data_IF_141918202492
#
_entry.id   IF_141918202492
#
_cell.length_a   1.000
_cell.length_b   1.000
_cell.length_c   1.000
_cell.angle_alpha   90.00
_cell.angle_beta   90.00
_cell.angle_gamma   90.00
#
_symmetry.space_group_name_H-M   'P 1'
#
loop_
_entity.id
_entity.type
_entity.pdbx_description
1 polymer ?
#
# COMPACT_ATOMS: atom_id res chain seq x y z
N UNK A 1 6.03 8.19 -27.68
CA UNK A 1 7.51 8.17 -26.50
C UNK A 1 7.29 8.55 -24.91
N UNK A 2 6.09 9.32 -25.26
CA UNK A 2 6.04 10.07 -23.90
C UNK A 2 4.59 9.30 -23.36
N UNK A 3 4.05 8.39 -23.96
CA UNK A 3 3.21 7.53 -23.37
C UNK A 3 3.81 6.50 -22.97
N UNK A 4 4.77 6.16 -23.52
CA UNK A 4 5.93 4.76 -22.64
C UNK A 4 6.37 5.00 -21.67
N UNK A 5 6.79 6.52 -21.48
CA UNK A 5 7.43 6.86 -20.28
C UNK A 5 6.85 7.06 -19.20
N UNK A 6 5.43 7.50 -19.28
CA UNK A 6 4.21 7.71 -18.66
C UNK A 6 3.40 6.53 -17.85
N UNK A 7 3.37 5.84 -18.59
CA UNK A 7 3.16 4.15 -18.30
C UNK A 7 4.07 3.81 -17.10
N UNK A 8 5.43 3.93 -17.26
CA UNK A 8 6.61 3.61 -16.76
C UNK A 8 6.59 4.06 -15.22
N UNK A 9 6.24 5.86 -15.50
CA UNK A 9 6.48 6.59 -13.97
C UNK A 9 5.49 5.79 -13.27
N UNK A 10 3.90 5.49 -13.67
CA UNK A 10 3.00 4.72 -13.26
C UNK A 10 3.14 3.62 -12.23
N UNK A 11 3.79 2.59 -12.79
CA UNK A 11 4.44 1.44 -12.16
C UNK A 11 5.73 1.59 -11.47
N UNK A 12 6.53 2.70 -11.74
CA UNK A 12 7.18 2.75 -10.20
C UNK A 12 6.82 3.28 -9.11
N UNK A 13 5.75 4.19 -9.05
CA UNK A 13 5.18 4.63 -7.66
C UNK A 13 4.67 3.44 -7.43
N UNK A 14 3.62 2.32 -8.10
CA UNK A 14 3.42 1.03 -7.63
C UNK A 14 4.37 0.13 -6.98
N UNK A 15 5.39 0.36 -7.55
CA UNK A 15 6.68 -0.94 -7.02
C UNK A 15 7.59 -0.09 -6.30
N UNK A 16 7.07 0.48 -5.73
CA UNK A 16 7.56 1.66 -4.48
C UNK A 16 7.11 1.69 -3.22
N UNK A 17 5.68 1.41 -3.76
CA UNK A 17 4.53 1.27 -2.66
C UNK A 17 4.56 -0.10 -2.26
N UNK A 18 4.71 -1.31 -2.73
CA UNK A 18 5.22 -2.64 -2.33
C UNK A 18 6.86 -2.74 -1.62
N UNK A 19 7.65 -2.22 -2.14
CA UNK A 19 8.75 -2.18 -1.50
C UNK A 19 8.78 -1.31 0.22
N UNK A 20 7.96 -0.19 0.26
CA UNK A 20 8.09 -0.02 1.66
C UNK A 20 7.53 -0.31 2.30
N UNK A 21 6.21 -1.32 2.01
CA UNK A 21 5.56 -2.43 2.92
C UNK A 21 6.31 -3.78 3.13
N UNK A 22 7.36 -4.50 2.38
CA UNK A 22 8.09 -5.39 2.64
C UNK A 22 9.22 -5.00 3.26
N UNK A 23 9.37 -3.43 3.32
CA UNK A 23 10.65 -3.22 4.39
C UNK A 23 10.29 -2.96 5.95
N UNK A 24 8.92 -2.96 6.15
CA UNK A 24 8.53 -2.62 7.31
C UNK A 24 8.51 -4.30 8.02
N UNK A 25 8.12 -5.37 7.11
CA UNK A 25 8.23 -6.38 7.38
C UNK A 25 9.55 -7.11 7.40
N UNK A 26 10.26 -6.83 6.92
CA UNK A 26 11.38 -7.07 7.20
C UNK A 26 12.67 -6.55 8.35
N UNK A 27 11.81 -5.30 8.74
CA UNK A 27 11.99 -4.93 10.03
C UNK A 27 11.46 -5.80 11.20
N UNK A 28 10.33 -6.08 11.44
CA UNK A 28 9.64 -7.05 12.40
C UNK A 28 10.31 -7.86 12.40
N UNK A 29 10.80 -9.09 11.03
CA UNK A 29 11.86 -9.55 11.67
C UNK A 29 13.11 -9.71 12.31
N UNK A 30 13.45 -8.52 11.79
CA UNK A 30 14.81 -7.88 12.57
C UNK A 30 14.79 -8.17 14.36
N UNK A 31 13.91 -7.68 14.67
CA UNK A 31 13.34 -7.77 16.42
C UNK A 31 12.86 -9.04 16.26
N UNK A 32 13.00 -10.09 15.42
CA UNK A 32 12.59 -11.41 16.00
C UNK A 32 11.40 -11.50 16.30
N UNK A 33 10.40 -10.24 15.76
CA UNK A 33 9.28 -10.85 15.71
C UNK A 33 8.73 -10.97 14.57
N UNK A 34 8.61 -12.55 14.28
CA UNK A 34 8.33 -12.72 13.04
C UNK A 34 6.78 -12.89 12.71
N UNK A 35 6.18 -13.67 13.95
CA UNK A 35 4.50 -13.56 13.85
C UNK A 35 3.68 -12.27 13.50
N UNK A 36 4.16 -11.16 13.72
CA UNK A 36 3.49 -10.08 13.48
C UNK A 36 4.31 -10.03 11.91
N UNK A 37 5.61 -10.06 10.99
CA UNK A 37 5.60 -10.05 10.51
C UNK A 37 4.89 -10.97 9.37
N UNK A 38 4.49 -12.12 9.72
CA UNK A 38 3.98 -12.93 8.91
C UNK A 38 1.88 -12.76 8.73
N UNK A 39 1.69 -11.55 10.23
CA UNK A 39 0.37 -11.48 9.90
C UNK A 39 0.36 -10.46 9.24
N UNK A 40 1.12 -9.19 9.06
CA UNK A 40 0.95 -8.35 8.12
C UNK A 40 1.53 -8.95 6.68
N UNK A 41 2.05 -9.74 6.45
CA UNK A 41 1.98 -10.31 4.89
C UNK A 41 1.24 -10.85 4.61
N UNK A 42 0.42 -11.64 5.47
CA UNK A 42 -1.53 -12.04 5.07
C UNK A 42 -1.83 -11.21 4.64
N UNK A 43 -2.10 -9.69 5.73
CA UNK A 43 -3.05 -8.68 5.51
C UNK A 43 -2.57 -7.83 4.52
N UNK A 44 -1.46 -7.35 4.03
CA UNK A 44 -0.98 -7.18 2.58
C UNK A 44 -0.98 -7.78 1.69
N UNK A 45 -0.95 -8.91 1.54
CA UNK A 45 -1.45 -9.67 0.14
C UNK A 45 -2.91 -9.43 0.02
N UNK A 46 -3.61 -9.77 1.08
CA UNK A 46 -5.60 -9.38 0.46
C UNK A 46 -5.57 -8.00 -0.07
N UNK A 47 -4.66 -7.25 0.99
CA UNK A 47 -5.12 -5.35 0.28
C UNK A 47 -4.43 -5.35 -1.56
N UNK A 48 -3.58 -5.74 -1.66
CA UNK A 48 -2.54 -5.83 -2.81
C UNK A 48 -3.95 -6.45 -3.63
N UNK A 49 -3.93 -7.74 -3.62
CA UNK A 49 -4.63 -8.74 -4.74
C UNK A 49 -6.03 -7.89 -4.79
N UNK A 50 -6.67 -7.09 -3.74
CA UNK A 50 -7.68 -6.86 -3.86
C UNK A 50 -7.58 -5.16 -4.88
N UNK A 51 -6.70 -4.54 -4.67
CA UNK A 51 -6.36 -3.13 -5.83
C UNK A 51 -6.32 -3.43 -7.13
N UNK A 52 -5.06 -4.73 -7.11
CA UNK A 52 -5.07 -5.52 -8.58
C UNK A 52 -6.29 -5.64 -9.34
N UNK A 53 -6.64 -6.51 -8.82
CA UNK A 53 -8.35 -7.16 -8.94
C UNK A 53 -9.33 -6.00 -9.66
N UNK A 54 -9.23 -5.32 -8.53
CA UNK A 54 -10.25 -3.71 -8.87
C UNK A 54 -9.64 -3.06 -9.98
N UNK A 55 -8.13 -2.45 -9.57
CA UNK A 55 -7.74 -2.14 -11.24
C UNK A 55 -7.76 -2.55 -12.38
N UNK A 56 -8.05 -3.91 -12.62
CA UNK A 56 -8.15 -5.01 -13.36
C UNK A 56 -9.13 -4.78 -14.22
N UNK A 57 -10.30 -4.95 -13.24
CA UNK A 57 -11.78 -4.88 -13.60
C UNK A 57 -11.96 -3.67 -14.25
N UNK A 58 -11.50 -2.81 -13.32
CA UNK A 58 -11.30 -1.08 -14.54
C UNK A 58 -10.65 -1.14 -15.82
N UNK A 59 -9.85 -1.72 -15.84
CA UNK A 59 -9.01 -1.38 -17.09
C UNK A 59 -9.96 -2.30 -17.89
N UNK A 60 -10.13 -3.46 -17.76
CA UNK A 60 -11.02 -3.86 -18.87
C UNK A 60 -12.11 -3.73 -19.36
N UNK A 61 -12.73 -2.70 -18.28
CA UNK A 61 -14.11 -2.01 -18.75
C UNK A 61 -13.81 -1.10 -19.34
N UNK A 62 -12.76 -0.57 -19.61
CA UNK A 62 -12.10 0.62 -20.36
C UNK A 62 -11.96 0.15 -21.99
N UNK A 63 -12.67 0.55 -23.04
CA UNK A 63 -12.29 0.10 -24.56
C UNK A 63 -10.73 -0.13 -25.25
N UNK A 64 -10.25 1.01 -24.58
CA UNK A 64 -9.07 1.08 -24.86
C UNK A 64 -7.19 0.74 -24.05
N UNK A 65 -8.04 -0.22 -22.86
CA UNK A 65 -7.10 -1.58 -22.10
C UNK A 65 -6.13 -0.43 -21.47
N UNK A 66 -5.92 0.97 -21.59
CA UNK A 66 -4.67 1.82 -21.23
C UNK A 66 -4.75 1.96 -20.40
N UNK A 67 -3.57 1.47 -19.82
CA UNK A 67 -3.37 1.66 -18.30
C UNK A 67 -2.53 2.98 -17.58
N UNK A 68 -2.55 4.12 -18.27
CA UNK A 68 -2.82 5.56 -17.76
C UNK A 68 -3.83 5.90 -16.68
N UNK A 69 -3.66 6.39 -15.65
CA UNK A 69 -4.84 7.05 -14.56
C UNK A 69 -5.11 8.05 -14.75
N UNK A 70 -4.36 8.83 -16.16
CA UNK A 70 -5.25 10.25 -15.95
C UNK A 70 -6.24 10.04 -16.93
N UNK A 71 -6.42 9.40 -17.43
CA UNK A 71 -7.49 8.73 -18.47
C UNK A 71 -8.61 8.25 -17.67
N UNK A 72 -8.11 7.72 -16.29
CA UNK A 72 -9.55 7.54 -15.99
C UNK A 72 -9.62 8.61 -15.27
N UNK A 73 -11.60 8.56 -15.59
CA UNK A 73 -12.29 9.82 -14.67
C UNK A 73 -13.92 9.43 -14.87
N UNK A 74 -14.37 9.77 -13.97
CA UNK A 74 -16.05 9.06 -13.48
C UNK A 74 -16.11 8.05 -13.12
N UNK A 75 -15.28 7.37 -12.06
CA UNK A 75 -15.32 5.50 -12.27
C UNK A 75 -16.18 5.71 -11.32
N UNK A 76 -16.78 5.92 -10.42
CA UNK A 76 -17.44 6.56 -9.37
C UNK A 76 -19.29 5.96 -10.28
N UNK A 77 -19.29 6.85 -11.05
CA UNK A 77 -20.74 6.12 -12.15
C UNK A 77 -20.79 5.10 -12.83
N UNK A 78 -19.49 4.85 -13.23
CA UNK A 78 -19.34 3.50 -14.25
C UNK A 78 -19.53 2.09 -13.59
N UNK A 79 -18.66 1.72 -12.82
CA UNK A 79 -18.23 0.55 -11.56
C UNK A 79 -18.18 0.77 -10.10
N UNK A 80 -19.29 1.41 -9.76
CA UNK A 80 -18.78 1.33 -8.51
C UNK A 80 -18.61 0.62 -7.55
N UNK A 81 -19.04 -0.78 -7.84
CA UNK A 81 -18.58 -1.71 -6.85
C UNK A 81 -16.68 -2.11 -6.83
N UNK A 82 -16.42 -1.56 -8.26
CA UNK A 82 -15.03 -2.01 -8.02
C UNK A 82 -13.81 -0.59 -7.77
N UNK A 83 -14.80 0.22 -7.59
CA UNK A 83 -14.66 1.45 -6.85
C UNK A 83 -14.49 1.77 -5.60
N UNK A 84 -15.70 1.10 -4.79
CA UNK A 84 -15.61 1.23 -3.47
C UNK A 84 -14.43 -0.28 -3.21
N UNK A 85 -14.55 -1.50 -3.79
CA UNK A 85 -13.29 -2.05 -3.35
C UNK A 85 -11.78 -1.33 -3.49
N UNK A 86 -11.46 -0.71 -4.55
CA UNK A 86 -9.98 -0.48 -4.77
C UNK A 86 -9.88 1.31 -3.29
N UNK A 87 -11.26 1.83 -3.22
CA UNK A 87 -10.60 2.77 -2.30
C UNK A 87 -10.22 2.05 -0.90
N UNK A 88 -11.37 0.85 -0.45
CA UNK A 88 -11.51 -0.10 0.99
C UNK A 88 -9.79 -0.60 0.70
N UNK A 89 -9.45 -0.99 -0.11
CA UNK A 89 -7.83 -1.29 -0.26
C UNK A 89 -6.74 -0.57 0.34
N UNK A 90 -7.49 1.06 -0.51
CA UNK A 90 -6.04 1.78 -0.25
C UNK A 90 -6.44 2.55 0.96
N UNK A 91 -7.52 2.36 1.82
CA UNK A 91 -7.55 2.88 2.94
C UNK A 91 -6.83 2.09 3.96
N UNK A 92 -7.01 0.61 3.45
CA UNK A 92 -6.30 -0.31 4.45
C UNK A 92 -4.99 -0.14 4.36
N UNK A 93 -4.39 0.07 3.08
CA UNK A 93 -2.57 0.38 3.30
C UNK A 93 -2.47 1.67 3.67
N UNK A 94 -2.78 2.74 3.59
CA UNK A 94 -2.60 4.02 4.60
C UNK A 94 -3.40 3.63 5.95
N UNK A 95 -2.94 2.49 6.72
CA UNK A 95 -3.17 1.87 7.69
C UNK A 95 -4.35 3.00 9.00
N UNK A 96 -5.45 3.44 8.16
CA UNK A 96 -6.56 4.00 9.05
C UNK A 96 -7.04 3.34 10.00
N UNK A 97 -7.56 3.53 10.93
CA UNK A 97 -8.64 3.46 12.37
C UNK A 97 -9.50 2.34 11.50
N UNK A 98 -9.33 1.10 12.59
CA UNK A 98 -10.82 0.27 12.39
C UNK A 98 -10.35 -0.61 10.96
N UNK A 99 -9.32 -0.42 10.14
CA UNK A 99 -9.21 -1.46 8.84
C UNK A 99 -8.07 -2.52 9.71
N UNK A 100 -7.98 -3.46 8.64
CA UNK A 100 -6.73 -4.38 9.23
C UNK A 100 -5.39 -3.55 8.79
N UNK A 101 -5.02 -2.69 7.82
CA UNK A 101 -3.75 -2.45 8.10
C UNK A 101 -3.25 -1.58 9.06
N UNK A 102 -4.11 -1.16 10.30
CA UNK A 102 -3.93 -0.48 11.10
C UNK A 102 -3.00 -1.45 12.12
N UNK A 103 -4.26 -2.46 12.35
CA UNK A 103 -3.84 -3.31 13.39
C UNK A 103 -2.27 -3.97 13.09
N UNK A 104 -2.01 -4.08 11.96
CA UNK A 104 -0.85 -5.25 11.63
C UNK A 104 0.28 -4.16 11.73
N UNK A 105 0.17 -3.07 10.78
CA UNK A 105 1.31 -1.93 10.97
C UNK A 105 1.80 -1.48 11.98
N UNK A 106 0.42 -0.66 12.89
CA UNK A 106 0.85 -0.21 14.08
C UNK A 106 1.55 -0.90 15.08
N UNK A 107 1.32 -2.38 15.32
CA UNK A 107 1.85 -3.17 16.47
C UNK A 107 3.11 -3.29 16.10
N UNK A 108 3.73 -3.58 14.42
CA UNK A 108 4.78 -3.63 14.36
C UNK A 108 5.57 -2.56 15.04
N UNK A 109 5.48 -0.83 14.20
CA UNK A 109 6.13 0.07 14.52
C UNK A 109 5.81 0.03 16.22
N UNK A 110 4.80 -0.01 17.35
CA UNK A 110 5.18 -0.17 18.73
C UNK A 110 6.13 -1.58 18.92
N UNK A 111 6.09 -2.20 18.42
CA UNK A 111 6.77 -3.62 19.08
C UNK A 111 8.20 -2.95 18.88
N UNK A 112 8.59 -2.10 17.71
CA UNK A 112 10.63 -1.32 17.90
C UNK A 112 10.25 -0.76 18.76
N UNK A 113 9.42 0.27 19.08
CA UNK A 113 9.47 0.87 20.44
C UNK A 113 9.97 0.35 21.76
N UNK A 114 8.81 -1.01 22.15
CA UNK A 114 8.73 -1.88 22.91
C UNK A 114 10.23 -2.29 23.41
N UNK A 115 11.72 -2.32 22.00
CA UNK A 115 12.58 -3.36 22.35
C UNK A 115 13.23 -2.35 23.36
N UNK A 116 13.29 -0.89 24.18
CA UNK A 116 13.82 -0.20 24.51
C UNK A 116 15.27 -0.42 24.77
N UNK A 117 15.67 -0.35 23.51
CA UNK A 117 17.45 -0.29 22.67
C UNK A 117 17.28 0.96 22.13
N UNK A 118 18.38 1.75 21.88
CA UNK A 118 18.67 2.92 21.15
C UNK A 118 19.09 2.41 19.96
N UNK A 119 18.99 1.05 19.49
CA UNK A 119 18.82 0.82 18.06
C UNK A 119 17.46 0.56 17.79
N UNK A 120 16.58 0.04 18.54
CA UNK A 120 15.35 -0.02 18.18
C UNK A 120 14.31 1.12 18.40
N UNK A 121 14.86 2.55 19.14
CA UNK A 121 14.29 3.74 18.56
C UNK A 121 15.02 4.55 17.39
N UNK A 122 15.88 4.19 16.94
CA UNK A 122 16.37 4.85 15.47
C UNK A 122 15.21 3.48 14.62
N UNK A 123 14.88 2.38 14.45
CA UNK A 123 13.89 1.75 13.69
C UNK A 123 12.86 2.13 13.56
N UNK A 124 12.03 2.73 15.12
CA UNK A 124 11.16 3.61 15.27
C UNK A 124 10.60 4.72 14.44
N UNK A 125 11.80 5.52 14.35
CA UNK A 125 12.20 6.45 13.55
C UNK A 125 11.68 6.38 12.01
N UNK A 126 12.37 5.69 11.96
CA UNK A 126 13.02 4.66 10.04
C UNK A 126 11.77 4.10 9.72
N UNK A 127 11.02 3.72 10.32
CA UNK A 127 9.86 3.19 10.54
C UNK A 127 8.12 3.82 10.03
N UNK A 128 8.48 5.02 11.06
CA UNK A 128 7.14 5.93 11.17
C UNK A 128 7.45 6.81 9.64
N UNK A 129 8.77 6.90 9.33
CA UNK A 129 8.96 7.83 7.97
C UNK A 129 8.43 7.07 6.72
N UNK A 130 8.81 6.23 7.09
CA UNK A 130 8.37 4.66 6.07
C UNK A 130 6.85 4.67 5.70
N UNK A 131 6.11 4.90 6.87
CA UNK A 131 4.77 4.52 7.12
C UNK A 131 4.14 6.38 6.33
N UNK A 132 4.83 7.13 6.66
CA UNK A 132 4.07 8.76 5.71
C UNK A 132 4.73 8.54 4.51
N UNK A 133 5.58 7.88 4.28
CA UNK A 133 5.81 7.99 3.03
C UNK A 133 5.24 7.44 1.95
N UNK A 134 4.23 5.84 2.63
CA UNK A 134 3.50 4.94 1.85
C UNK A 134 2.38 5.73 1.57
N UNK A 135 1.71 6.75 2.83
CA UNK A 135 0.55 7.76 2.96
C UNK A 135 0.26 8.70 1.97
N UNK A 136 1.59 9.08 1.28
CA UNK A 136 2.07 10.52 0.35
C UNK A 136 1.99 9.31 -1.20
N UNK A 137 2.86 8.12 -1.15
CA UNK A 137 2.46 7.78 -2.26
C UNK A 137 1.16 6.34 -2.85
N UNK A 138 0.78 6.34 -1.86
CA UNK A 138 -1.12 6.16 -2.07
C UNK A 138 -1.58 7.27 -2.36
N UNK A 139 -1.33 8.24 -2.22
CA UNK A 139 -2.66 9.30 -2.49
C UNK A 139 -2.39 9.70 -3.93
N UNK A 140 -0.96 9.56 -4.58
CA UNK A 140 -0.76 9.13 -5.69
C UNK A 140 -1.13 8.45 -6.80
N UNK A 141 -1.66 7.07 -6.09
CA UNK A 141 -1.83 5.71 -6.86
C UNK A 141 -3.61 6.30 -6.60
N UNK A 142 -3.90 6.93 -5.62
CA UNK A 142 -5.23 7.24 -5.98
C UNK A 142 -6.18 8.62 -7.26
N UNK A 143 -5.19 9.43 -7.74
CA UNK A 143 -5.52 10.00 -8.40
C UNK A 143 -5.19 10.04 -9.56
#
# INVERSE_FOLDING_TARGET
>A
MDDCYRQWKDLHVIALSTMSQLSIMVLAIGISSYDLAIYHLYCHAFFKALLFMGAGSVIHSMISETQDMRKYGGLISYSPFSYTAILIASLSLMAIPGLTGYYSKDIIIESLYGTYTLSGYILYYIAVGSATLTYLLVDIEMM
#
